data_IF_429406758556
#
_entry.id   IF_429406758556
#
_cell.length_a   1.000
_cell.length_b   1.000
_cell.length_c   1.000
_cell.angle_alpha   90.00
_cell.angle_beta   90.00
_cell.angle_gamma   90.00
#
_symmetry.space_group_name_H-M   'P 1'
#
loop_
_entity.id
_entity.type
_entity.pdbx_description
1 polymer ?
#
# COMPACT_ATOMS: atom_id res chain seq x y z
N UNK A 1 14.32 44.18 21.49
CA UNK A 1 13.79 42.98 22.41
C UNK A 1 12.34 43.01 22.39
N UNK A 2 12.06 41.94 22.11
CA UNK A 2 10.64 41.76 21.64
C UNK A 2 10.61 40.49 20.94
N UNK A 3 10.02 39.32 21.32
CA UNK A 3 10.35 37.55 20.98
C UNK A 3 10.16 37.52 19.79
N UNK A 4 10.81 36.54 19.11
CA UNK A 4 11.15 35.62 18.45
C UNK A 4 10.16 34.65 19.05
N UNK A 5 8.47 33.94 18.84
CA UNK A 5 7.91 33.37 19.04
C UNK A 5 8.21 32.35 17.84
N UNK A 6 8.64 30.65 18.45
CA UNK A 6 8.47 30.21 17.41
C UNK A 6 7.28 29.20 16.99
N UNK A 7 6.66 29.89 15.76
CA UNK A 7 5.32 29.78 15.45
C UNK A 7 5.56 28.09 15.30
N UNK A 8 4.84 26.91 15.55
CA UNK A 8 4.34 25.57 14.77
C UNK A 8 4.84 25.51 13.60
N UNK A 9 5.55 24.70 13.04
CA UNK A 9 5.56 24.34 11.73
C UNK A 9 4.30 24.33 10.91
N UNK A 10 3.74 24.38 10.09
CA UNK A 10 2.65 23.85 9.81
C UNK A 10 2.81 22.36 9.73
N UNK A 11 1.71 21.55 10.07
CA UNK A 11 1.46 20.32 9.53
C UNK A 11 2.17 20.05 7.76
N UNK A 12 2.74 19.48 7.83
CA UNK A 12 3.37 19.08 6.17
C UNK A 12 1.89 18.01 6.00
N UNK A 13 1.43 18.61 4.58
CA UNK A 13 0.25 18.08 3.98
C UNK A 13 0.32 16.32 3.83
N UNK A 14 -0.37 15.28 4.33
CA UNK A 14 -0.24 14.27 3.58
C UNK A 14 0.99 14.13 2.33
N UNK A 15 2.11 12.96 2.40
CA UNK A 15 2.13 12.58 1.19
C UNK A 15 1.51 12.46 0.10
N UNK A 16 1.65 13.65 -0.60
CA UNK A 16 0.63 13.51 -1.96
C UNK A 16 1.38 11.98 -2.98
N UNK A 17 0.44 10.97 -2.68
CA UNK A 17 0.91 9.97 -3.60
C UNK A 17 0.64 10.80 -5.20
N UNK A 18 1.76 9.80 -5.79
CA UNK A 18 1.29 9.36 -7.23
C UNK A 18 -0.02 9.17 -7.72
N UNK A 19 -0.20 9.69 -8.43
CA UNK A 19 -1.78 10.11 -9.14
C UNK A 19 -2.67 8.62 -9.41
N UNK A 20 -1.45 7.54 -10.11
CA UNK A 20 -1.77 6.44 -9.90
C UNK A 20 -1.57 5.42 -8.47
N UNK A 21 -0.90 5.62 -7.20
CA UNK A 21 -0.88 5.01 -6.33
C UNK A 21 -2.15 5.82 -5.46
N UNK A 22 -2.90 7.17 -5.56
CA UNK A 22 -3.68 7.76 -4.96
C UNK A 22 -5.24 6.66 -5.74
N UNK A 23 -5.28 6.56 -7.03
CA UNK A 23 -6.22 6.01 -7.88
C UNK A 23 -6.47 4.64 -6.62
N UNK A 24 -5.48 3.39 -6.65
CA UNK A 24 -5.53 2.27 -6.34
C UNK A 24 -5.92 2.88 -4.81
N UNK A 25 -5.25 3.45 -3.82
CA UNK A 25 -6.02 3.43 -2.74
C UNK A 25 -7.80 3.80 -2.58
N UNK A 26 -7.90 4.58 -3.54
CA UNK A 26 -9.51 5.48 -3.73
C UNK A 26 -10.35 4.26 -4.37
N UNK A 27 -9.64 3.01 -5.14
CA UNK A 27 -10.50 1.75 -5.53
C UNK A 27 -10.41 0.67 -5.05
N UNK A 28 -9.55 0.32 -3.71
CA UNK A 28 -9.52 -0.23 -2.45
C UNK A 28 -10.58 -0.83 -2.16
N UNK A 29 -11.72 -2.07 -2.06
CA UNK A 29 -12.40 -2.40 -1.27
C UNK A 29 -12.34 -1.90 0.29
N UNK A 30 -13.83 -1.22 0.93
CA UNK A 30 -13.84 -1.46 2.25
C UNK A 30 -13.71 -2.59 3.18
N UNK A 31 -13.19 -2.20 4.66
CA UNK A 31 -12.81 -3.68 5.19
C UNK A 31 -14.13 -3.93 5.80
N UNK A 32 -15.20 -3.31 5.48
CA UNK A 32 -16.39 -4.21 5.81
C UNK A 32 -16.65 -4.60 4.19
N UNK A 33 -16.41 -4.54 3.33
CA UNK A 33 -16.80 -5.51 2.28
C UNK A 33 -15.78 -6.82 1.69
N UNK A 34 -14.31 -6.29 2.50
CA UNK A 34 -13.44 -7.62 2.09
C UNK A 34 -13.76 -8.47 3.79
N UNK A 35 -14.41 -7.99 4.48
CA UNK A 35 -15.09 -9.12 5.55
C UNK A 35 -15.93 -9.66 5.44
N UNK A 36 -17.12 -9.26 4.63
CA UNK A 36 -17.86 -10.11 3.59
C UNK A 36 -17.71 -10.91 3.36
N UNK A 37 -16.80 -10.52 1.89
CA UNK A 37 -15.77 -11.52 1.25
C UNK A 37 -15.52 -12.44 1.48
N UNK A 38 -14.72 -12.29 2.90
CA UNK A 38 -13.96 -13.53 3.46
C UNK A 38 -14.86 -14.55 4.09
N UNK A 39 -16.00 -13.68 4.47
CA UNK A 39 -17.14 -14.91 5.14
C UNK A 39 -17.66 -15.70 3.74
N UNK A 40 -17.99 -15.02 2.82
CA UNK A 40 -18.28 -15.69 1.52
C UNK A 40 -17.42 -16.62 0.68
N UNK A 41 -15.99 -16.44 1.04
CA UNK A 41 -15.36 -17.12 0.75
C UNK A 41 -14.59 -18.08 1.12
N UNK A 42 -15.40 -18.89 2.57
CA UNK A 42 -14.87 -19.70 3.78
C UNK A 42 -13.45 -19.12 4.51
N UNK A 43 -12.88 -18.20 3.79
CA UNK A 43 -11.89 -17.72 4.68
C UNK A 43 -11.90 -16.97 5.97
N UNK A 44 -10.58 -17.28 6.59
CA UNK A 44 -10.59 -16.35 7.54
C UNK A 44 -10.62 -14.32 7.53
N UNK A 45 -11.19 -13.96 8.49
CA UNK A 45 -10.98 -12.49 8.07
C UNK A 45 -9.90 -11.88 8.12
N UNK A 46 -9.87 -11.33 7.02
CA UNK A 46 -8.22 -10.30 6.62
C UNK A 46 -8.11 -9.34 8.28
N UNK A 47 -6.46 -9.22 7.90
CA UNK A 47 -5.98 -8.73 9.27
C UNK A 47 -6.67 -7.24 9.19
N UNK A 48 -6.19 -6.01 9.96
CA UNK A 48 -6.21 -4.76 10.06
C UNK A 48 -5.79 -4.33 9.03
N UNK A 49 -6.02 -3.25 8.44
CA UNK A 49 -5.09 -2.72 7.30
C UNK A 49 -3.48 -2.29 7.45
N UNK A 50 -3.47 -1.56 8.97
CA UNK A 50 -2.07 -1.26 9.58
C UNK A 50 -1.13 -2.77 9.65
N UNK A 51 -2.01 -3.62 9.73
CA UNK A 51 -1.10 -4.61 9.95
C UNK A 51 -0.83 -5.16 8.43
N UNK A 52 -1.32 -5.85 7.33
CA UNK A 52 -1.26 -5.88 6.53
C UNK A 52 0.07 -4.60 5.62
N UNK A 53 -0.12 -3.65 5.81
CA UNK A 53 0.68 -2.91 5.74
C UNK A 53 1.67 -2.18 6.56
N UNK A 54 1.69 -2.88 7.58
CA UNK A 54 3.70 -3.21 8.36
C UNK A 54 3.97 -4.35 8.03
N UNK A 55 2.77 -5.50 7.46
CA UNK A 55 4.01 -6.53 6.85
C UNK A 55 4.37 -6.51 5.51
N UNK A 56 3.48 -5.38 5.10
CA UNK A 56 3.91 -4.49 3.35
C UNK A 56 5.35 -4.09 3.35
N UNK A 57 5.22 -3.33 4.30
CA UNK A 57 6.72 -2.70 4.55
C UNK A 57 7.80 -3.59 4.98
N UNK A 58 7.88 -4.47 6.09
CA UNK A 58 8.50 -4.97 6.22
C UNK A 58 9.38 -6.23 5.61
N UNK A 59 8.13 -6.70 4.25
CA UNK A 59 8.62 -7.68 3.40
C UNK A 59 9.56 -6.91 2.15
N UNK A 60 9.04 -5.37 1.96
CA UNK A 60 9.89 -4.52 0.65
C UNK A 60 11.43 -4.58 1.42
N UNK A 61 11.50 -4.11 3.03
CA UNK A 61 13.00 -4.09 3.06
C UNK A 61 14.09 -4.88 3.16
N UNK A 62 13.26 -6.58 2.88
CA UNK A 62 13.83 -7.25 2.80
C UNK A 62 14.32 -7.83 1.27
N UNK A 63 13.03 -7.17 0.45
CA UNK A 63 13.54 -7.43 -1.11
C UNK A 63 14.73 -6.17 -1.39
N UNK A 64 14.97 -5.02 -0.69
CA UNK A 64 15.99 -3.79 -1.19
C UNK A 64 17.12 -4.13 -0.16
N UNK A 65 18.37 -4.86 -0.17
CA UNK A 65 18.64 -5.32 1.32
C UNK A 65 20.32 -4.06 1.24
N UNK A 66 20.62 -3.35 0.21
CA UNK A 66 21.04 -2.65 0.00
C UNK A 66 20.94 -1.56 -1.19
N UNK A 67 21.11 -0.25 -1.17
CA UNK A 67 20.72 0.87 -1.78
C UNK A 67 22.03 1.44 -2.72
N UNK A 68 22.32 1.71 -3.89
CA UNK A 68 23.36 2.50 -3.96
C UNK A 68 23.23 4.51 -3.52
N UNK A 69 24.70 4.85 -3.51
CA UNK A 69 24.22 6.11 -2.49
C UNK A 69 24.19 6.98 -3.59
N UNK A 70 23.95 7.32 -4.94
CA UNK A 70 23.95 8.12 -5.55
C UNK A 70 22.24 8.36 -5.69
N UNK A 71 21.43 9.31 -5.80
CA UNK A 71 20.16 9.30 -5.43
C UNK A 71 19.61 8.68 -6.50
N UNK A 72 19.89 9.44 -7.83
CA UNK A 72 19.42 8.57 -8.95
C UNK A 72 19.00 7.39 -9.04
N UNK A 73 20.03 6.44 -8.64
CA UNK A 73 20.39 4.75 -9.04
C UNK A 73 19.96 4.22 -7.54
N UNK A 74 19.24 5.02 -6.94
CA UNK A 74 18.52 4.78 -5.82
C UNK A 74 17.15 4.29 -5.85
N UNK A 75 16.32 5.58 -6.39
CA UNK A 75 15.25 5.64 -7.12
C UNK A 75 14.78 4.75 -7.98
N UNK A 76 15.57 4.51 -8.74
CA UNK A 76 15.45 3.38 -10.35
C UNK A 76 15.71 1.70 -9.17
N UNK A 77 16.30 1.30 -8.25
CA UNK A 77 16.54 0.31 -7.97
C UNK A 77 15.00 0.09 -7.17
N UNK A 78 14.55 1.05 -6.22
CA UNK A 78 13.76 1.44 -5.44
C UNK A 78 12.23 0.94 -6.19
N UNK A 79 12.12 1.97 -7.47
CA UNK A 79 10.95 1.89 -8.68
C UNK A 79 10.73 0.44 -8.80
N UNK A 80 12.22 -0.09 -9.22
CA UNK A 80 12.10 -1.71 -9.87
C UNK A 80 11.78 -2.33 -9.03
N UNK A 81 12.13 -2.56 -7.90
CA UNK A 81 11.52 -3.33 -6.70
C UNK A 81 9.82 -3.06 -6.11
N UNK A 82 9.82 -1.96 -6.25
CA UNK A 82 7.83 -1.31 -5.86
C UNK A 82 7.10 -1.50 -7.22
N UNK A 83 7.85 -1.27 -8.67
CA UNK A 83 6.35 -1.93 -9.57
C UNK A 83 6.24 -3.06 -9.77
N UNK A 84 6.20 -3.91 -9.35
CA UNK A 84 5.31 -5.36 -9.83
C UNK A 84 4.24 -5.33 -8.91
N UNK A 85 4.65 -4.78 -7.38
CA UNK A 85 3.77 -5.06 -6.42
C UNK A 85 2.42 -3.96 -6.73
N UNK A 86 2.51 -2.60 -7.34
CA UNK A 86 1.76 -1.87 -7.91
C UNK A 86 0.98 -2.77 -9.48
N UNK A 87 1.64 -3.16 -10.00
CA UNK A 87 0.79 -3.71 -11.18
C UNK A 87 0.35 -5.13 -10.53
N UNK A 88 0.53 -5.81 -9.72
CA UNK A 88 -0.13 -7.09 -9.09
C UNK A 88 -1.61 -6.46 -8.21
N UNK A 89 -1.12 -5.43 -7.55
CA UNK A 89 -2.45 -4.55 -6.94
C UNK A 89 -3.65 -3.90 -7.68
N UNK A 90 -3.14 -3.50 -8.65
CA UNK A 90 -3.48 -2.89 -9.62
C UNK A 90 -4.62 -4.25 -10.71
N UNK A 91 -4.02 -5.22 -11.07
CA UNK A 91 -4.66 -6.11 -11.78
C UNK A 91 -5.56 -7.00 -10.97
N UNK A 92 -5.14 -6.83 -9.58
CA UNK A 92 -6.15 -7.25 -8.82
C UNK A 92 -7.97 -6.12 -8.53
N UNK A 93 -7.44 -5.39 -8.50
CA UNK A 93 -8.32 -4.16 -7.98
C UNK A 93 -9.15 -4.20 -9.72
N UNK A 94 -8.11 -4.96 -11.02
CA UNK A 94 -9.53 -4.86 -12.18
C UNK A 94 -9.81 -5.15 -12.37
N UNK A 95 -9.65 -6.97 -11.99
CA UNK A 95 -10.19 -8.26 -11.96
C UNK A 95 -11.10 -8.16 -11.19
N UNK A 96 -11.37 -7.02 -9.98
CA UNK A 96 -12.39 -6.91 -8.88
C UNK A 96 -13.50 -7.67 -9.04
N UNK A 97 -14.42 -8.60 -8.81
CA UNK A 97 -16.15 -8.26 -9.31
C UNK A 97 -16.64 -7.96 -7.99
N UNK A 98 -17.98 -6.80 -8.35
CA UNK A 98 -18.94 -6.51 -7.51
C UNK A 98 -19.51 -7.16 -6.43
N UNK A 99 -19.44 -6.68 -5.21
CA UNK A 99 -19.71 -7.54 -4.39
C UNK A 99 -21.47 -8.15 -3.88
N UNK A 100 -21.83 -9.31 -4.29
CA UNK A 100 -22.88 -9.98 -4.57
C UNK A 100 -23.00 -11.26 -3.26
N UNK A 101 -24.06 -11.30 -2.49
CA UNK A 101 -24.24 -12.13 -1.53
C UNK A 101 -24.50 -13.76 -2.23
N UNK A 102 -24.39 -13.72 -3.73
CA UNK A 102 -24.56 -15.05 -4.64
C UNK A 102 -23.43 -15.32 -5.20
N UNK A 103 -22.76 -14.87 -4.91
CA UNK A 103 -21.68 -14.90 -5.51
C UNK A 103 -20.54 -16.33 -5.38
N UNK A 104 -19.83 -16.98 -6.06
CA UNK A 104 -19.27 -17.87 -6.26
C UNK A 104 -17.92 -17.86 -4.90
N UNK A 105 -17.43 -18.80 -3.74
CA UNK A 105 -16.40 -18.35 -3.08
C UNK A 105 -15.30 -17.67 -3.64
N UNK A 106 -15.10 -18.39 -4.85
CA UNK A 106 -13.23 -18.36 -5.93
C UNK A 106 -13.72 -16.49 -6.49
N UNK A 107 -14.75 -15.86 -6.66
CA UNK A 107 -14.76 -14.49 -6.84
C UNK A 107 -14.68 -13.67 -5.64
N UNK A 108 -15.46 -14.20 -4.36
CA UNK A 108 -15.75 -13.11 -3.58
C UNK A 108 -14.11 -13.16 -2.74
N UNK A 109 -13.07 -14.73 -3.04
CA UNK A 109 -11.72 -14.21 -2.89
C UNK A 109 -10.84 -13.11 -3.37
N UNK A 110 -11.65 -12.89 -4.58
CA UNK A 110 -10.74 -11.87 -5.39
C UNK A 110 -10.65 -10.65 -4.73
N UNK A 111 -11.90 -10.43 -4.17
CA UNK A 111 -11.72 -9.15 -3.45
C UNK A 111 -11.12 -9.10 -1.95
N UNK A 112 -10.70 -10.17 -1.24
CA UNK A 112 -9.95 -10.24 -0.13
C UNK A 112 -8.71 -9.91 -0.48
N UNK A 113 -8.24 -10.46 -2.07
CA UNK A 113 -6.81 -10.49 -2.30
C UNK A 113 -6.56 -8.80 -3.19
N UNK A 114 -7.70 -8.36 -3.65
CA UNK A 114 -7.45 -6.84 -3.78
C UNK A 114 -7.13 -6.28 -2.81
N UNK A 115 -8.09 -6.08 -1.86
CA UNK A 115 -7.97 -5.94 -0.47
C UNK A 115 -6.35 -5.52 0.13
N UNK A 116 -5.92 -6.80 0.62
CA UNK A 116 -4.59 -7.54 1.07
C UNK A 116 -3.72 -6.48 0.25
N UNK A 117 -3.43 -6.63 -1.27
CA UNK A 117 -2.79 -6.28 -1.97
C UNK A 117 -2.61 -5.04 -1.89
N UNK A 118 -3.35 -4.36 -2.14
CA UNK A 118 -3.14 -2.76 -1.99
C UNK A 118 -2.71 -2.19 -0.78
N UNK A 119 -3.31 -2.99 0.49
CA UNK A 119 -2.66 -2.47 2.00
C UNK A 119 -1.59 -2.83 1.77
N UNK A 120 -0.87 -4.10 1.35
CA UNK A 120 0.41 -4.48 1.43
C UNK A 120 1.37 -3.33 0.53
N UNK A 121 0.91 -3.01 -0.98
CA UNK A 121 1.55 -1.87 -1.70
C UNK A 121 1.65 -0.27 -0.83
N UNK A 122 0.96 -0.32 -0.11
CA UNK A 122 0.92 0.71 0.64
C UNK A 122 2.09 0.84 1.87
N UNK A 123 2.17 -0.62 2.34
CA UNK A 123 3.08 -0.70 3.14
C UNK A 123 4.60 -0.39 2.78
N UNK A 124 4.50 -1.46 1.32
CA UNK A 124 5.76 -0.94 0.32
C UNK A 124 6.16 0.26 0.00
N UNK A 125 5.01 0.95 -0.34
CA UNK A 125 5.19 2.36 -0.72
C UNK A 125 5.75 3.03 0.26
N UNK A 126 5.65 2.95 1.64
CA UNK A 126 6.03 3.55 3.06
C UNK A 126 7.84 3.39 3.31
N UNK A 127 7.88 2.06 2.72
CA UNK A 127 9.08 1.51 3.03
C UNK A 127 10.07 2.33 2.03
N UNK A 128 9.71 2.04 0.44
CA UNK A 128 10.55 2.77 -0.28
C UNK A 128 11.10 4.28 -0.51
N UNK A 129 9.89 4.84 -0.19
CA UNK A 129 9.94 6.57 0.36
C UNK A 129 10.93 6.91 1.44
N UNK A 130 10.71 5.96 2.27
CA UNK A 130 11.75 6.04 3.59
C UNK A 130 13.09 5.62 2.95
N UNK A 131 13.04 4.73 2.56
CA UNK A 131 14.17 4.13 1.88
C UNK A 131 15.37 5.22 0.82
N UNK A 132 14.18 5.86 0.04
CA UNK A 132 14.98 6.88 -1.03
C UNK A 132 15.18 8.29 -0.14
N UNK A 133 14.49 8.58 1.02
CA UNK A 133 14.75 9.80 1.76
C UNK A 133 15.83 9.58 3.11
N UNK A 134 16.33 8.61 2.95
CA UNK A 134 17.60 7.93 4.09
C UNK A 134 18.61 8.57 4.24
N UNK A 135 19.94 9.05 4.42
CA UNK A 135 21.15 9.34 4.38
C UNK A 135 21.68 8.14 3.61
N UNK A 136 22.77 8.45 2.86
CA UNK A 136 23.26 7.66 1.82
C UNK A 136 24.74 7.11 3.33
#
# INVERSE_FOLDING_TARGET
MGPFSPFPRPFQPEEAYHPAFARLLSACPSRAHALQAAHLAHLPPPEQEEVIAQNGHALFLKLVPSLPAPHRKRGAVLEEAFRPLLLTASDYLEAMPALSTDMPPAAAQRIVRAYVAVHWTRGAQNAAMALYNSPA
#
